data_IF_445039691380
#
_entry.id   IF_445039691380
#
_cell.length_a   1.000
_cell.length_b   1.000
_cell.length_c   1.000
_cell.angle_alpha   90.00
_cell.angle_beta   90.00
_cell.angle_gamma   90.00
#
_symmetry.space_group_name_H-M   'P 1'
#
loop_
_entity.id
_entity.type
_entity.pdbx_description
1 polymer ?
#
# COMPACT_ATOMS: atom_id res chain seq x y z
N UNK A 1 0.92 -13.93 16.90
CA UNK A 1 1.91 -14.70 17.20
C UNK A 1 2.19 -15.11 15.80
N UNK A 2 4.10 -15.28 15.71
CA UNK A 2 4.60 -15.24 14.21
C UNK A 2 4.96 -16.93 14.55
N UNK A 3 5.67 -17.30 15.63
CA UNK A 3 5.42 -18.91 15.55
C UNK A 3 4.31 -19.44 15.28
N UNK A 4 3.29 -19.04 15.74
CA UNK A 4 2.12 -20.30 15.28
C UNK A 4 1.83 -20.34 13.96
N UNK A 5 2.21 -19.29 13.50
CA UNK A 5 1.83 -19.58 11.81
C UNK A 5 3.15 -19.72 11.18
N UNK A 6 4.10 -20.00 11.96
CA UNK A 6 5.37 -20.33 11.26
C UNK A 6 5.15 -21.69 10.94
N UNK A 7 4.85 -22.55 12.02
CA UNK A 7 4.76 -23.78 12.32
C UNK A 7 3.44 -24.48 11.26
N UNK A 8 2.40 -23.82 11.60
CA UNK A 8 1.16 -23.75 10.06
C UNK A 8 1.71 -24.41 9.09
N UNK A 9 2.56 -23.47 8.49
CA UNK A 9 3.39 -23.60 7.58
C UNK A 9 4.20 -24.57 7.02
N UNK A 10 5.09 -24.12 8.35
CA UNK A 10 6.53 -25.61 8.27
C UNK A 10 5.06 -26.94 7.90
N UNK A 11 4.47 -27.25 8.97
CA UNK A 11 3.83 -28.46 8.71
C UNK A 11 2.85 -28.67 7.55
N UNK A 12 2.69 -27.76 6.60
CA UNK A 12 1.96 -27.69 5.42
C UNK A 12 3.11 -27.71 4.65
N UNK A 13 4.11 -27.28 4.36
CA UNK A 13 5.21 -27.73 3.76
C UNK A 13 6.12 -29.56 4.04
N UNK A 14 5.81 -29.86 4.94
CA UNK A 14 6.25 -30.57 5.13
C UNK A 14 5.29 -32.00 4.88
N UNK A 15 4.19 -31.83 4.68
CA UNK A 15 3.28 -32.48 4.19
C UNK A 15 3.24 -32.31 2.73
N UNK A 16 3.99 -31.32 2.01
CA UNK A 16 3.91 -31.26 0.83
C UNK A 16 5.08 -31.90 0.30
N UNK A 17 6.36 -32.32 0.77
CA UNK A 17 7.74 -32.30 1.04
C UNK A 17 7.40 -33.97 0.79
N UNK A 18 6.46 -34.46 1.78
CA UNK A 18 6.18 -36.16 1.92
C UNK A 18 5.23 -36.08 0.15
N UNK A 19 4.57 -35.74 -0.30
CA UNK A 19 3.99 -36.06 -1.24
C UNK A 19 4.88 -36.04 -2.36
N UNK A 20 5.43 -34.90 -2.66
CA UNK A 20 6.36 -34.18 -3.81
C UNK A 20 7.44 -34.77 -4.25
N UNK A 21 8.23 -34.75 -3.15
CA UNK A 21 9.37 -35.25 -2.88
C UNK A 21 10.05 -35.58 -1.69
N UNK A 22 9.31 -37.11 -1.70
CA UNK A 22 9.84 -37.84 -1.05
C UNK A 22 11.19 -38.44 -0.70
N UNK A 23 12.07 -38.01 -1.74
CA UNK A 23 13.87 -38.47 -1.22
C UNK A 23 14.39 -36.86 -0.07
N UNK A 24 13.83 -36.25 0.18
CA UNK A 24 13.91 -34.70 0.80
C UNK A 24 13.18 -34.82 2.33
N UNK A 25 13.95 -34.38 3.16
CA UNK A 25 12.87 -34.17 4.50
C UNK A 25 13.27 -32.49 4.35
N UNK A 26 12.04 -32.08 5.48
CA UNK A 26 12.16 -30.63 5.47
C UNK A 26 12.34 -29.92 6.53
N UNK A 27 13.36 -29.19 7.00
CA UNK A 27 13.94 -28.87 8.75
C UNK A 27 13.37 -27.10 8.71
N UNK A 28 12.66 -26.82 9.73
CA UNK A 28 12.28 -25.09 9.71
C UNK A 28 13.29 -24.41 9.98
N UNK A 29 13.78 -23.21 9.68
CA UNK A 29 14.86 -22.17 10.33
C UNK A 29 13.37 -20.69 10.90
N UNK A 30 12.94 -20.84 12.11
CA UNK A 30 12.16 -19.62 12.73
C UNK A 30 12.95 -19.10 12.88
N UNK A 31 13.60 -17.62 12.15
CA UNK A 31 14.03 -16.50 12.58
C UNK A 31 12.86 -15.44 13.08
N UNK A 32 11.96 -15.62 12.49
CA UNK A 32 11.03 -14.75 13.03
C UNK A 32 10.78 -14.21 14.38
N UNK A 33 10.77 -15.10 15.26
CA UNK A 33 10.41 -15.25 16.70
C UNK A 33 11.72 -14.20 17.12
N UNK A 34 12.37 -15.00 16.93
CA UNK A 34 14.13 -14.50 17.35
C UNK A 34 14.12 -12.84 17.03
N UNK A 35 14.18 -12.17 15.50
CA UNK A 35 15.02 -11.72 15.05
C UNK A 35 14.21 -10.90 14.50
N UNK A 36 12.76 -11.14 14.22
CA UNK A 36 11.75 -9.99 13.33
C UNK A 36 11.80 -8.46 14.79
N UNK A 37 11.42 -7.76 13.78
CA UNK A 37 10.98 -5.90 14.30
C UNK A 37 9.43 -5.98 15.35
N UNK A 38 9.77 -5.98 15.94
CA UNK A 38 8.77 -5.83 17.41
C UNK A 38 8.80 -4.56 17.96
N UNK A 39 8.08 -3.98 18.60
CA UNK A 39 8.11 -2.63 19.10
C UNK A 39 8.29 -3.05 20.53
N UNK A 40 9.63 -2.32 20.65
CA UNK A 40 10.63 -2.88 22.10
C UNK A 40 10.10 -2.09 22.76
N UNK A 41 9.01 -0.76 23.05
CA UNK A 41 9.07 0.19 24.12
C UNK A 41 7.26 0.34 23.72
N UNK A 42 7.08 -1.16 23.19
CA UNK A 42 5.30 -1.22 23.22
C UNK A 42 4.74 0.36 23.01
N UNK A 43 4.87 0.40 21.72
CA UNK A 43 4.55 1.41 20.86
C UNK A 43 4.58 3.24 21.63
N UNK A 44 5.47 3.16 22.81
CA UNK A 44 5.80 4.39 22.92
C UNK A 44 6.12 5.32 21.75
N UNK A 45 6.34 5.24 20.21
CA UNK A 45 6.81 6.14 19.76
C UNK A 45 5.21 6.20 18.69
N UNK A 46 4.36 5.75 19.20
CA UNK A 46 3.13 5.88 18.17
C UNK A 46 2.02 6.51 19.32
N UNK A 47 1.78 7.60 19.00
CA UNK A 47 1.11 8.67 19.45
C UNK A 47 -0.72 8.12 20.22
N UNK A 48 -0.95 8.01 20.97
CA UNK A 48 -2.36 7.64 21.56
C UNK A 48 -2.53 6.17 21.43
N UNK A 49 -1.66 4.89 21.53
CA UNK A 49 -1.46 3.71 21.59
C UNK A 49 -0.97 3.60 22.84
N UNK A 50 -0.71 3.76 23.90
CA UNK A 50 -0.75 3.46 25.61
C UNK A 50 -2.10 4.23 26.20
N UNK A 51 -2.76 5.12 25.40
CA UNK A 51 -4.26 5.76 25.73
C UNK A 51 -5.53 5.55 25.58
N UNK A 52 -5.37 4.43 24.58
CA UNK A 52 -6.66 3.77 23.91
C UNK A 52 -7.66 4.83 23.77
N UNK A 53 -6.57 5.93 23.36
CA UNK A 53 -7.78 7.41 23.15
C UNK A 53 -8.49 7.34 22.14
N UNK A 54 -10.25 7.43 22.47
CA UNK A 54 -11.39 7.96 21.93
C UNK A 54 -10.86 9.22 21.61
N UNK A 55 -10.94 9.42 20.10
CA UNK A 55 -10.75 10.59 19.78
C UNK A 55 -12.68 11.48 19.99
N UNK A 56 -12.73 12.54 20.04
CA UNK A 56 -14.48 13.28 19.62
C UNK A 56 -14.61 12.67 18.18
N UNK A 57 -15.93 12.03 18.41
CA UNK A 57 -16.87 11.77 17.79
C UNK A 57 -16.77 11.93 15.90
N UNK A 58 -17.19 13.81 16.73
CA UNK A 58 -17.22 14.32 15.06
C UNK A 58 -15.87 14.78 14.80
N UNK A 59 -14.77 14.79 15.12
CA UNK A 59 -13.68 15.53 15.27
C UNK A 59 -13.41 14.23 13.95
N UNK A 60 -13.52 12.76 14.10
CA UNK A 60 -13.42 11.67 13.86
C UNK A 60 -14.38 11.41 12.19
N UNK A 61 -15.34 11.67 12.54
CA UNK A 61 -16.73 12.03 11.47
C UNK A 61 -16.24 12.92 10.51
N UNK A 62 -15.59 14.05 10.74
CA UNK A 62 -15.24 14.88 9.67
C UNK A 62 -13.82 14.96 9.34
N UNK A 63 -12.70 14.06 10.01
CA UNK A 63 -12.13 13.49 9.50
C UNK A 63 -12.11 12.37 8.43
N UNK A 64 -12.76 11.54 8.69
CA UNK A 64 -13.40 9.95 7.66
C UNK A 64 -13.72 11.04 6.53
N UNK A 65 -15.16 11.89 6.61
CA UNK A 65 -15.68 12.30 5.43
C UNK A 65 -13.95 12.87 4.56
N UNK A 66 -13.04 13.67 4.76
CA UNK A 66 -12.01 14.20 4.00
C UNK A 66 -10.92 12.95 3.53
N UNK A 67 -11.28 11.71 4.27
CA UNK A 67 -10.62 10.53 3.80
C UNK A 67 -11.28 9.91 2.20
N UNK A 68 -12.27 10.33 3.10
CA UNK A 68 -13.40 9.51 1.84
C UNK A 68 -13.11 10.04 0.41
N UNK A 69 -13.17 11.43 0.64
CA UNK A 69 -13.19 12.97 -0.65
C UNK A 69 -11.48 13.02 -1.02
N UNK A 70 -10.57 12.63 -0.42
CA UNK A 70 -9.58 12.30 -0.81
C UNK A 70 -9.47 11.08 -1.91
N UNK A 71 -10.09 9.98 -2.20
CA UNK A 71 -10.24 9.05 -3.00
C UNK A 71 -11.19 8.86 -4.05
N UNK A 72 -12.36 9.87 -3.56
CA UNK A 72 -13.26 10.35 -4.72
C UNK A 72 -14.18 11.58 -3.93
N UNK A 73 -13.61 12.50 -4.28
CA UNK A 73 -13.67 13.75 -5.03
C UNK A 73 -15.38 13.96 -5.06
N UNK A 74 -16.13 13.32 -5.54
CA UNK A 74 -18.03 13.10 -5.95
C UNK A 74 -18.27 12.58 -5.14
N UNK A 75 -17.76 11.64 -4.21
CA UNK A 75 -18.74 11.31 -3.47
C UNK A 75 -20.05 11.67 -2.89
N UNK A 76 -19.69 12.62 -2.40
CA UNK A 76 -20.88 13.34 -1.42
C UNK A 76 -21.79 14.20 -2.52
N UNK A 77 -21.53 14.46 -3.55
CA UNK A 77 -22.43 14.38 -4.56
C UNK A 77 -23.26 13.48 -5.15
N UNK A 78 -22.94 12.77 -5.20
CA UNK A 78 -23.41 10.86 -5.61
C UNK A 78 -24.05 10.72 -5.15
N UNK A 79 -24.18 10.45 -3.34
CA UNK A 79 -25.15 10.45 -2.57
C UNK A 79 -25.69 11.31 -2.14
N UNK A 80 -25.81 12.13 -2.39
CA UNK A 80 -26.73 13.66 -2.14
C UNK A 80 -27.83 13.19 -2.43
N UNK A 81 -29.05 13.05 -1.97
CA UNK A 81 -30.15 12.94 -2.26
C UNK A 81 -30.83 14.59 -2.54
N UNK A 82 -31.04 15.35 -3.22
CA UNK A 82 -31.20 16.35 -3.12
C UNK A 82 -32.72 16.60 -3.80
N UNK A 83 -33.86 16.86 -2.89
CA UNK A 83 -35.33 17.15 -3.47
C UNK A 83 -35.18 17.69 -4.46
N UNK A 84 -36.30 17.17 -5.47
CA UNK A 84 -36.30 18.35 -6.87
C UNK A 84 -36.94 19.53 -6.04
N UNK A 85 -36.42 20.72 -6.64
CA UNK A 85 -36.81 22.57 -5.95
C UNK A 85 -37.80 22.28 -6.63
N UNK A 86 -38.44 23.34 -6.21
CA UNK A 86 -40.03 24.13 -6.59
C UNK A 86 -39.32 25.19 -8.05
N UNK A 87 -39.04 24.73 -8.61
CA UNK A 87 -38.28 25.68 -9.41
C UNK A 87 -37.08 24.84 -10.05
N UNK A 88 -36.44 25.82 -11.43
CA UNK A 88 -35.66 24.98 -12.28
C UNK A 88 -34.48 24.48 -11.21
N UNK A 89 -33.67 23.53 -11.95
CA UNK A 89 -32.47 22.61 -11.17
C UNK A 89 -31.54 24.08 -11.20
N UNK A 90 -30.64 23.91 -10.57
CA UNK A 90 -29.68 25.28 -9.54
C UNK A 90 -28.20 24.41 -10.26
N UNK A 91 -27.69 23.05 -10.26
CA UNK A 91 -26.82 22.62 -10.69
C UNK A 91 -26.12 23.24 -12.09
N UNK A 92 -26.77 23.38 -13.31
CA UNK A 92 -26.12 24.29 -14.47
C UNK A 92 -25.63 25.50 -14.01
N UNK A 93 -26.38 26.41 -13.07
CA UNK A 93 -25.56 27.75 -12.82
C UNK A 93 -24.48 27.26 -11.64
N UNK A 94 -24.58 26.41 -10.72
CA UNK A 94 -23.83 26.33 -10.17
C UNK A 94 -22.08 25.73 -10.59
N UNK A 95 -22.41 24.81 -11.71
CA UNK A 95 -21.34 24.49 -13.09
C UNK A 95 -21.13 26.07 -13.78
N UNK A 96 -21.88 26.62 -13.68
CA UNK A 96 -21.02 28.14 -14.51
C UNK A 96 -20.19 28.64 -13.58
N UNK A 97 -20.61 28.91 -12.40
CA UNK A 97 -20.11 30.06 -11.28
C UNK A 97 -18.69 29.28 -10.96
N UNK A 98 -18.80 27.60 -11.06
CA UNK A 98 -17.64 26.78 -11.10
C UNK A 98 -16.66 26.88 -12.25
N UNK A 99 -17.12 27.05 -13.07
CA UNK A 99 -16.19 27.41 -14.40
C UNK A 99 -14.90 28.50 -14.10
N UNK A 100 -15.96 29.88 -13.63
CA UNK A 100 -15.50 30.99 -13.38
C UNK A 100 -14.54 31.09 -12.43
N UNK A 101 -14.60 29.99 -11.08
CA UNK A 101 -13.87 30.30 -10.07
C UNK A 101 -12.44 30.35 -9.96
N UNK A 102 -11.74 29.73 -11.22
CA UNK A 102 -10.71 29.80 -11.33
C UNK A 102 -9.95 31.50 -11.38
N UNK A 103 -11.03 32.17 -11.62
CA UNK A 103 -10.97 33.75 -11.23
C UNK A 103 -11.49 34.37 -9.74
N UNK A 104 -12.10 33.56 -8.55
CA UNK A 104 -12.12 34.45 -7.97
C UNK A 104 -11.58 34.85 -6.81
N UNK A 105 -11.80 36.39 -6.08
CA UNK A 105 -10.76 37.01 -5.67
C UNK A 105 -10.45 36.64 -4.37
N UNK A 106 -11.80 36.03 -3.69
CA UNK A 106 -11.12 35.25 -2.28
C UNK A 106 -10.01 34.15 -2.35
N UNK A 107 -11.03 33.37 -3.22
CA UNK A 107 -9.91 32.06 -3.21
C UNK A 107 -8.09 32.15 -4.04
N UNK A 108 -8.28 33.00 -4.95
CA UNK A 108 -6.89 33.19 -5.46
C UNK A 108 -5.94 34.27 -4.74
N UNK A 109 -6.36 35.27 -3.50
CA UNK A 109 -5.97 35.49 -2.39
C UNK A 109 -5.63 35.25 -1.17
N UNK A 110 -6.11 33.77 -0.90
CA UNK A 110 -6.32 32.58 -0.36
C UNK A 110 -4.63 31.69 -0.66
N UNK A 111 -4.91 31.34 -2.43
CA UNK A 111 -4.21 30.58 -2.47
C UNK A 111 -2.33 31.96 -2.92
N UNK A 112 -2.76 32.54 -2.99
CA UNK A 112 -1.96 33.67 -3.46
C UNK A 112 -0.54 33.85 -2.22
N UNK A 113 -1.35 33.59 -1.01
CA UNK A 113 -0.77 33.70 0.48
C UNK A 113 -0.07 32.13 0.44
N UNK A 114 -0.48 31.60 0.10
CA UNK A 114 0.09 29.85 0.37
C UNK A 114 1.27 29.59 -0.81
N UNK A 115 1.25 30.61 -1.58
CA UNK A 115 2.18 29.85 -2.76
C UNK A 115 1.39 29.33 -4.50
N UNK A 116 0.04 28.86 -4.30
CA UNK A 116 -0.81 28.58 -5.17
C UNK A 116 -1.41 28.66 -6.01
N UNK A 117 -1.25 30.23 -6.19
CA UNK A 117 -1.75 30.81 -7.47
C UNK A 117 -1.81 30.27 -8.62
N UNK A 118 -0.63 29.82 -9.01
CA UNK A 118 -0.28 29.37 -10.45
C UNK A 118 -0.80 28.06 -11.01
N UNK A 119 -0.86 27.20 -9.98
CA UNK A 119 -1.88 26.01 -10.30
C UNK A 119 -2.91 25.83 -10.79
N UNK A 120 -3.70 26.61 -9.63
CA UNK A 120 -5.53 27.01 -9.53
C UNK A 120 -5.97 27.25 -10.83
N UNK A 121 -5.66 28.35 -11.81
CA UNK A 121 -6.50 28.27 -13.08
C UNK A 121 -6.48 26.66 -13.82
N UNK A 122 -5.04 26.30 -14.28
CA UNK A 122 -5.00 25.30 -15.05
C UNK A 122 -5.81 24.15 -14.19
N UNK A 123 -5.62 23.44 -13.05
CA UNK A 123 -6.69 22.84 -12.32
C UNK A 123 -8.44 22.99 -12.43
N UNK A 124 -8.79 24.49 -12.44
CA UNK A 124 -10.10 24.20 -12.53
C UNK A 124 -10.06 23.94 -13.95
N UNK A 125 -9.43 24.58 -15.03
CA UNK A 125 -9.53 24.26 -16.70
C UNK A 125 -9.66 22.82 -16.85
N UNK A 126 -8.97 22.24 -16.41
CA UNK A 126 -8.80 20.71 -15.98
C UNK A 126 -10.12 19.92 -15.18
N UNK A 127 -10.81 20.37 -14.72
CA UNK A 127 -11.68 20.30 -13.43
C UNK A 127 -13.25 20.30 -14.78
N UNK A 128 -13.06 21.43 -15.42
CA UNK A 128 -14.42 21.76 -16.35
C UNK A 128 -14.14 21.04 -17.84
N UNK A 129 -13.10 20.37 -18.07
CA UNK A 129 -13.04 19.74 -19.51
C UNK A 129 -13.71 18.10 -19.01
N UNK A 130 -13.49 17.80 -17.93
CA UNK A 130 -14.01 16.88 -17.53
C UNK A 130 -15.55 16.30 -17.62
N UNK A 131 -15.82 15.62 -18.13
CA UNK A 131 -17.47 15.34 -18.29
C UNK A 131 -17.87 14.65 -17.51
N UNK A 132 -17.38 13.61 -16.69
CA UNK A 132 -17.89 13.66 -15.16
C UNK A 132 -17.97 14.43 -14.11
N UNK A 133 -17.53 15.39 -14.15
CA UNK A 133 -17.39 16.86 -12.83
C UNK A 133 -18.64 17.61 -13.80
N UNK A 134 -18.88 17.39 -14.69
CA UNK A 134 -19.87 18.57 -15.48
C UNK A 134 -21.57 17.39 -15.78
N UNK A 135 -21.86 16.28 -15.68
CA UNK A 135 -22.21 15.33 -15.58
C UNK A 135 -22.97 14.99 -14.46
N UNK A 136 -21.91 15.08 -13.17
CA UNK A 136 -22.44 14.85 -11.94
C UNK A 136 -23.24 16.33 -11.51
N UNK A 137 -22.43 16.98 -11.39
CA UNK A 137 -23.21 18.49 -10.80
C UNK A 137 -24.38 19.44 -12.06
N UNK A 138 -24.65 19.31 -13.03
CA UNK A 138 -25.27 19.71 -13.86
C UNK A 138 -27.01 18.83 -13.73
N UNK A 139 -26.68 17.55 -13.02
CA UNK A 139 -27.48 16.89 -12.85
C UNK A 139 -28.44 16.77 -11.48
N UNK A 140 -27.78 17.85 -10.43
CA UNK A 140 -28.13 17.79 -8.95
C UNK A 140 -29.65 18.86 -9.01
N UNK A 141 -30.47 18.55 -8.22
CA UNK A 141 -31.02 19.43 -7.51
C UNK A 141 -31.10 20.18 -6.49
N UNK A 142 -32.14 21.26 -6.08
CA UNK A 142 -31.86 21.97 -5.12
C UNK A 142 -31.54 23.16 -5.45
N UNK A 143 -31.87 23.99 -4.02
CA UNK A 143 -31.20 25.22 -4.28
C UNK A 143 -29.50 25.28 -4.36
N UNK A 144 -28.83 26.46 -5.28
CA UNK A 144 -27.74 26.90 -4.71
C UNK A 144 -26.89 27.15 -3.96
N UNK A 145 -28.10 27.53 -2.85
CA UNK A 145 -26.97 26.99 -1.14
C UNK A 145 -26.90 25.85 -0.98
N UNK A 146 -27.74 24.86 -0.91
CA UNK A 146 -27.72 23.48 -0.66
C UNK A 146 -26.63 23.04 -1.80
N UNK A 147 -26.07 23.48 -3.18
CA UNK A 147 -25.15 23.02 -3.43
C UNK A 147 -23.96 23.59 -3.42
N UNK A 148 -23.71 24.67 -3.07
CA UNK A 148 -22.37 25.20 -2.71
C UNK A 148 -21.28 24.77 -1.80
N UNK A 149 -22.16 24.38 -0.96
CA UNK A 149 -21.07 23.62 0.31
C UNK A 149 -20.73 22.27 -0.62
N UNK A 150 -20.96 21.07 -0.97
CA UNK A 150 -20.56 19.96 -0.71
C UNK A 150 -19.73 20.47 -2.61
N UNK A 151 -19.88 21.06 -3.08
CA UNK A 151 -19.68 21.26 -4.50
C UNK A 151 -18.22 21.77 -3.98
N UNK A 152 -18.34 22.82 -3.20
CA UNK A 152 -16.82 23.43 -2.53
C UNK A 152 -16.05 22.24 -1.79
N UNK A 153 -16.46 21.55 -1.12
CA UNK A 153 -15.64 20.38 -0.62
C UNK A 153 -14.86 19.33 -1.61
N UNK A 154 -15.83 19.15 -3.05
CA UNK A 154 -16.02 18.50 -3.92
C UNK A 154 -14.16 18.43 -4.54
N UNK A 155 -14.36 20.59 -5.10
CA UNK A 155 -13.37 21.00 -5.69
C UNK A 155 -12.45 21.31 -4.86
N UNK A 156 -12.34 21.22 -3.54
CA UNK A 156 -10.71 21.34 -2.81
C UNK A 156 -10.69 19.69 -2.56
N UNK A 157 -11.20 19.28 -2.35
CA UNK A 157 -10.62 17.59 -2.30
C UNK A 157 -9.52 17.27 -3.59
N UNK A 158 -10.39 17.36 -4.70
CA UNK A 158 -9.96 17.22 -6.10
C UNK A 158 -8.76 18.24 -6.18
N UNK A 159 -8.37 19.37 -6.26
CA UNK A 159 -7.44 20.26 -5.67
C UNK A 159 -6.58 19.67 -5.06
N UNK A 160 -6.79 19.42 -3.80
CA UNK A 160 -5.99 18.96 -3.05
C UNK A 160 -5.02 17.13 -3.65
N UNK A 161 -5.73 16.63 -4.66
CA UNK A 161 -5.39 15.07 -5.41
C UNK A 161 -4.29 16.10 -6.55
N UNK A 162 -4.55 16.86 -6.57
CA UNK A 162 -4.07 17.50 -8.26
C UNK A 162 -2.23 18.04 -7.62
N UNK A 163 -2.71 18.48 -6.34
CA UNK A 163 -1.24 19.04 -5.95
C UNK A 163 -0.54 18.05 -5.57
N UNK A 164 -1.13 16.60 -4.91
CA UNK A 164 -0.51 15.79 -4.61
C UNK A 164 0.65 14.45 -5.53
N UNK A 165 -0.31 14.82 -6.87
CA UNK A 165 -0.37 14.23 -8.02
C UNK A 165 1.44 15.26 -8.75
N UNK A 166 0.98 16.49 -8.65
CA UNK A 166 2.28 17.53 -8.79
C UNK A 166 3.63 17.56 -8.21
N UNK A 167 3.15 17.02 -6.85
CA UNK A 167 4.43 16.88 -5.23
C UNK A 167 3.91 18.00 -5.07
N UNK A 168 3.37 19.11 -4.71
CA UNK A 168 3.32 20.12 -4.67
C UNK A 168 2.99 19.75 -2.72
N UNK A 169 3.45 20.75 -1.79
CA UNK A 169 2.95 20.62 -0.37
C UNK A 169 1.59 20.94 0.35
N UNK A 170 0.62 19.80 0.66
CA UNK A 170 -0.15 20.12 0.67
C UNK A 170 -0.82 21.26 2.06
N UNK A 171 -2.26 21.83 2.35
CA UNK A 171 -2.71 22.48 2.33
C UNK A 171 -2.56 22.51 3.91
N UNK A 172 -3.14 22.62 4.98
CA UNK A 172 -3.36 22.63 6.23
C UNK A 172 -5.32 22.60 6.42
N UNK A 173 -5.71 21.72 7.56
CA UNK A 173 -6.83 21.51 7.52
C UNK A 173 -7.65 22.91 7.59
N UNK A 174 -7.13 23.77 8.41
CA UNK A 174 -8.10 25.24 8.46
C UNK A 174 -7.92 26.37 6.88
N UNK A 175 -6.72 26.03 6.40
CA UNK A 175 -6.82 26.39 4.93
C UNK A 175 -7.51 25.64 4.12
N UNK A 176 -7.80 24.36 4.28
CA UNK A 176 -8.47 23.51 3.34
C UNK A 176 -10.14 24.52 3.32
N UNK A 177 -10.33 24.57 4.83
CA UNK A 177 -11.33 24.85 5.32
C UNK A 177 -11.78 26.40 4.89
N UNK A 178 -10.97 27.32 4.86
CA UNK A 178 -10.79 28.56 4.37
C UNK A 178 -11.01 28.90 2.96
N UNK A 179 -10.57 27.79 2.26
CA UNK A 179 -10.85 27.60 0.67
C UNK A 179 -11.94 27.43 0.16
N UNK A 180 -12.79 26.48 1.05
CA UNK A 180 -14.15 25.92 0.90
C UNK A 180 -14.80 27.13 1.44
N UNK A 181 -14.58 27.61 2.15
CA UNK A 181 -15.70 28.91 2.59
C UNK A 181 -15.92 29.99 1.35
N UNK A 182 -14.36 30.31 0.96
CA UNK A 182 -14.31 31.41 0.10
C UNK A 182 -15.04 30.97 -1.52
N UNK A 183 -14.70 29.69 -1.80
CA UNK A 183 -15.39 29.01 -3.19
C UNK A 183 -16.99 29.18 -2.88
N UNK A 184 -17.37 28.51 -1.70
CA UNK A 184 -18.95 28.49 -1.24
C UNK A 184 -19.65 29.68 -1.40
N UNK A 185 -19.09 30.80 -0.98
CA UNK A 185 -19.46 32.21 -0.91
C UNK A 185 -19.57 32.39 -2.48
N UNK A 186 -18.76 32.43 -3.70
CA UNK A 186 -18.89 32.46 -4.65
C UNK A 186 -19.53 31.36 -5.65
N UNK A 187 -20.08 30.21 -4.97
CA UNK A 187 -21.12 29.70 -5.46
C UNK A 187 -22.15 29.36 -5.11
N UNK A 188 -22.70 29.90 -4.48
CA UNK A 188 -23.92 30.66 -4.05
C UNK A 188 -24.47 30.41 -2.06
N UNK A 189 -23.38 30.77 -1.62
CA UNK A 189 -23.40 31.29 -0.22
C UNK A 189 -23.88 30.28 0.66
N UNK A 190 -23.71 30.27 2.04
CA UNK A 190 -24.44 28.92 3.00
C UNK A 190 -25.85 29.10 2.95
N UNK A 191 -26.43 27.55 3.06
CA UNK A 191 -27.76 27.22 3.17
C UNK A 191 -28.04 27.66 5.16
N UNK A 192 -28.77 28.42 5.43
CA UNK A 192 -28.96 28.56 6.66
C UNK A 192 -30.16 27.65 6.96
N UNK A 193 -29.66 26.66 7.73
CA UNK A 193 -30.57 25.54 8.27
C UNK A 193 -30.45 24.59 8.21
N UNK A 194 -30.04 24.10 7.01
CA UNK A 194 -29.42 22.68 6.49
C UNK A 194 -28.56 21.87 7.50
N UNK A 195 -28.94 21.06 8.25
CA UNK A 195 -28.44 20.00 9.06
C UNK A 195 -27.52 19.34 8.38
N UNK A 196 -25.92 19.04 8.50
CA UNK A 196 -25.56 18.18 7.89
C UNK A 196 -25.38 16.69 7.59
N UNK A 197 -26.21 16.28 7.06
CA UNK A 197 -26.63 14.83 7.09
C UNK A 197 -25.33 13.52 6.85
N UNK A 198 -24.49 14.51 6.03
CA UNK A 198 -23.07 12.90 5.45
C UNK A 198 -22.29 12.85 6.86
N UNK A 199 -21.77 13.87 7.50
CA UNK A 199 -20.99 13.67 9.03
C UNK A 199 -22.14 13.12 9.78
N UNK A 200 -23.44 13.27 9.97
CA UNK A 200 -24.00 11.84 10.53
C UNK A 200 -23.99 10.19 10.06
N UNK A 201 -24.12 10.20 8.95
CA UNK A 201 -23.15 8.65 8.32
C UNK A 201 -22.25 8.06 8.72
N UNK A 202 -21.56 8.95 8.72
CA UNK A 202 -20.06 8.29 9.18
C UNK A 202 -19.45 8.78 10.57
N UNK A 203 -20.14 9.26 11.50
CA UNK A 203 -20.36 9.34 12.68
C UNK A 203 -20.24 8.07 13.40
N UNK A 204 -21.45 7.04 12.83
CA UNK A 204 -21.63 5.53 12.56
C UNK A 204 -20.41 4.73 12.18
N UNK A 205 -19.48 5.11 11.34
CA UNK A 205 -18.67 4.32 10.60
C UNK A 205 -17.22 4.75 11.19
N UNK A 206 -17.19 5.57 11.87
CA UNK A 206 -15.86 5.87 11.99
C UNK A 206 -15.02 5.63 13.48
N UNK A 207 -16.11 5.21 14.05
CA UNK A 207 -15.33 3.87 15.47
C UNK A 207 -15.20 2.64 15.11
N UNK A 208 -13.60 2.51 15.03
CA UNK A 208 -12.46 2.54 15.02
C UNK A 208 -11.16 1.72 14.33
N UNK A 209 -11.03 2.87 12.95
CA UNK A 209 -10.12 1.88 12.50
C UNK A 209 -8.60 1.79 12.53
N UNK A 210 -8.18 2.72 13.30
CA UNK A 210 -6.34 3.03 13.11
C UNK A 210 -6.08 1.89 14.38
N UNK A 211 -6.31 1.46 14.35
CA UNK A 211 -5.67 0.01 15.16
C UNK A 211 -5.34 -1.09 14.51
N UNK A 212 -6.14 -1.76 13.64
CA UNK A 212 -6.41 -2.68 12.35
C UNK A 212 -5.29 -2.92 11.51
N UNK A 213 -4.84 -1.69 11.11
CA UNK A 213 -4.32 -1.58 10.09
C UNK A 213 -2.97 -1.42 9.94
N UNK A 214 -2.11 -1.03 10.97
CA UNK A 214 -0.44 -0.76 11.27
C UNK A 214 -0.04 -2.30 12.05
N UNK A 215 -0.59 -3.47 12.33
CA UNK A 215 -0.17 -4.67 12.85
C UNK A 215 0.60 -5.34 12.16
N UNK A 216 0.17 -5.83 11.13
CA UNK A 216 0.52 -6.89 9.83
C UNK A 216 1.23 -6.02 8.86
N UNK A 217 0.58 -5.01 8.06
CA UNK A 217 1.65 -4.77 7.66
C UNK A 217 3.01 -3.81 7.74
N UNK A 218 2.76 -2.89 9.21
CA UNK A 218 4.18 -2.73 9.61
C UNK A 218 4.74 -3.49 10.15
N UNK A 219 4.37 -5.04 10.72
CA UNK A 219 5.56 -5.68 10.72
C UNK A 219 6.30 -6.36 9.48
N UNK A 220 5.99 -6.37 8.71
CA UNK A 220 6.24 -6.97 7.63
C UNK A 220 7.39 -6.11 6.78
N UNK A 221 6.97 -4.65 7.10
CA UNK A 221 8.02 -3.42 6.60
C UNK A 221 9.24 -3.01 7.72
N UNK A 222 8.69 -3.34 8.98
CA UNK A 222 9.61 -3.47 10.28
C UNK A 222 10.78 -4.51 9.96
N UNK A 223 10.30 -6.05 9.72
CA UNK A 223 11.12 -6.46 9.13
C UNK A 223 12.14 -6.64 7.92
N UNK A 224 11.77 -6.04 7.20
CA UNK A 224 12.74 -5.28 6.13
C UNK A 224 13.92 -4.58 6.11
N UNK A 225 13.15 -3.13 7.29
CA UNK A 225 13.92 -2.29 7.21
C UNK A 225 15.07 -2.70 8.42
N UNK A 226 14.93 -4.20 9.49
CA UNK A 226 15.35 -4.06 10.78
C UNK A 226 16.04 -5.18 9.64
N UNK A 227 16.10 -6.11 8.74
CA UNK A 227 16.98 -6.75 7.74
C UNK A 227 18.36 -6.19 7.17
N UNK A 228 17.59 -4.90 6.73
CA UNK A 228 18.50 -3.73 5.98
C UNK A 228 19.62 -3.15 7.64
N UNK A 229 18.75 -3.12 8.19
CA UNK A 229 20.02 -2.43 9.34
C UNK A 229 21.05 -3.28 10.13
N UNK A 230 20.09 -4.58 10.42
CA UNK A 230 20.60 -5.46 11.52
C UNK A 230 20.90 -6.70 10.77
N UNK A 231 21.43 -7.41 9.53
CA UNK A 231 20.47 -8.27 9.09
C UNK A 231 21.57 -9.42 9.27
N UNK A 232 22.84 -9.12 9.11
CA UNK A 232 24.04 -10.39 9.89
C UNK A 232 23.58 -11.52 10.82
N UNK A 233 22.69 -10.66 11.64
CA UNK A 233 22.39 -12.02 12.73
C UNK A 233 21.60 -12.91 12.14
N UNK A 234 20.69 -12.58 11.23
CA UNK A 234 19.08 -13.48 10.63
C UNK A 234 20.48 -14.45 9.61
N UNK A 235 21.41 -13.72 8.82
CA UNK A 235 22.31 -14.54 8.13
C UNK A 235 23.00 -15.50 8.69
N UNK A 236 23.53 -15.09 9.65
CA UNK A 236 24.36 -16.33 10.45
C UNK A 236 23.37 -17.52 10.93
N UNK A 237 21.61 -16.91 11.26
CA UNK A 237 21.09 -17.80 11.87
C UNK A 237 20.58 -19.07 11.03
N UNK A 238 20.32 -18.49 9.92
CA UNK A 238 20.35 -19.33 8.43
C UNK A 238 21.33 -20.23 8.48
N UNK A 239 22.55 -19.85 8.19
CA UNK A 239 23.78 -21.02 7.84
C UNK A 239 24.07 -21.71 9.80
N UNK A 240 23.58 -21.55 10.67
CA UNK A 240 24.09 -22.33 12.20
C UNK A 240 22.78 -23.37 11.79
N UNK A 241 21.83 -22.83 11.11
CA UNK A 241 20.87 -24.10 11.34
C UNK A 241 20.40 -25.00 9.61
N UNK A 242 21.46 -24.65 8.78
CA UNK A 242 21.73 -25.39 7.54
C UNK A 242 22.91 -26.11 7.87
N UNK A 243 23.63 -25.96 8.81
CA UNK A 243 24.61 -26.69 8.82
C UNK A 243 24.67 -27.55 9.83
N UNK A 244 23.24 -27.13 10.81
CA UNK A 244 22.92 -28.11 12.12
C UNK A 244 22.30 -29.21 11.53
N UNK A 245 21.32 -28.70 10.76
CA UNK A 245 20.36 -30.06 9.81
C UNK A 245 21.35 -30.59 8.35
N UNK A 246 22.61 -30.39 8.26
CA UNK A 246 23.10 -30.86 7.19
C UNK A 246 22.39 -30.96 6.22
N UNK A 247 21.82 -29.45 5.55
CA UNK A 247 20.88 -29.00 4.75
C UNK A 247 22.01 -28.77 3.23
N UNK A 248 21.12 -29.32 2.14
CA UNK A 248 21.91 -29.03 0.85
C UNK A 248 20.93 -28.23 0.14
N UNK A 249 19.91 -27.80 0.34
CA UNK A 249 18.87 -27.31 -0.18
C UNK A 249 18.45 -26.23 0.40
N UNK A 250 18.05 -25.13 0.18
CA UNK A 250 17.75 -23.91 0.40
C UNK A 250 15.96 -23.39 0.46
N UNK A 251 15.17 -23.87 1.03
CA UNK A 251 13.67 -23.45 0.40
C UNK A 251 13.06 -21.70 1.43
N UNK A 252 13.43 -20.89 0.44
CA UNK A 252 13.08 -19.42 0.95
C UNK A 252 11.89 -18.87 0.47
N UNK A 253 11.36 -17.75 1.48
CA UNK A 253 9.94 -17.40 1.12
C UNK A 253 10.14 -15.96 1.55
N UNK A 254 9.82 -15.07 0.58
CA UNK A 254 9.56 -13.34 0.92
C UNK A 254 11.12 -13.35 1.39
N UNK A 255 10.98 -12.24 2.62
CA UNK A 255 12.19 -11.77 3.16
C UNK A 255 13.40 -12.81 3.26
N UNK A 256 13.05 -14.21 3.71
CA UNK A 256 13.63 -15.42 3.61
C UNK A 256 14.74 -15.98 2.63
N UNK A 257 14.18 -15.38 1.03
CA UNK A 257 14.74 -15.33 0.14
C UNK A 257 15.73 -14.30 0.22
N UNK A 258 15.73 -13.02 0.50
CA UNK A 258 16.24 -12.25 0.57
C UNK A 258 17.69 -12.93 1.30
N UNK A 259 17.64 -12.83 2.57
CA UNK A 259 18.71 -12.92 3.63
C UNK A 259 19.46 -14.54 2.92
N UNK A 260 18.64 -15.41 2.46
CA UNK A 260 19.39 -17.00 1.73
C UNK A 260 20.50 -16.41 0.50
N UNK A 261 19.86 -15.48 -0.43
CA UNK A 261 21.05 -14.82 -0.95
C UNK A 261 21.95 -14.44 -0.38
N UNK A 262 21.79 -13.19 0.28
CA UNK A 262 23.06 -12.69 0.51
C UNK A 262 23.81 -13.40 1.69
N UNK A 263 23.21 -14.78 2.33
CA UNK A 263 24.04 -15.64 3.07
C UNK A 263 25.08 -16.45 1.97
N UNK A 264 24.40 -16.85 1.07
CA UNK A 264 24.98 -17.48 -0.27
C UNK A 264 26.12 -17.17 -1.15
N UNK A 265 25.35 -15.50 -1.06
CA UNK A 265 26.80 -14.52 -1.78
C UNK A 265 28.03 -14.24 -1.40
N UNK A 266 27.62 -14.18 0.29
CA UNK A 266 28.81 -14.14 1.41
C UNK A 266 29.77 -14.81 1.34
N UNK A 267 29.91 -15.92 1.16
CA UNK A 267 30.90 -16.99 1.07
C UNK A 267 30.24 -18.42 0.58
N UNK A 268 31.44 -19.14 0.46
CA UNK A 268 31.04 -20.38 -0.44
C UNK A 268 30.75 -21.22 0.67
N UNK A 269 29.05 -22.08 0.49
CA UNK A 269 28.88 -22.78 1.10
C UNK A 269 27.98 -24.27 0.51
N UNK A 270 27.85 -25.05 1.45
CA UNK A 270 27.54 -26.35 0.79
C UNK A 270 25.74 -26.56 0.34
N UNK A 271 25.86 -25.77 -0.27
CA UNK A 271 24.43 -25.62 -0.29
C UNK A 271 24.38 -26.24 -1.96
N UNK A 272 23.87 -26.74 -2.41
CA UNK A 272 23.32 -27.26 -4.24
C UNK A 272 22.39 -26.63 -4.93
N UNK A 273 21.88 -26.17 -4.54
CA UNK A 273 19.96 -25.07 -5.07
C UNK A 273 19.68 -24.58 -3.82
N UNK A 274 19.03 -23.14 -4.31
CA UNK A 274 18.12 -22.25 -3.64
C UNK A 274 16.87 -22.66 -4.41
N UNK A 275 15.93 -22.57 -3.77
CA UNK A 275 14.33 -21.98 -4.13
C UNK A 275 13.54 -21.10 -3.87
N UNK A 276 13.61 -20.43 -3.86
CA UNK A 276 13.08 -19.17 -3.86
C UNK A 276 11.32 -18.64 -4.12
N UNK A 277 10.40 -18.51 -3.57
CA UNK A 277 8.95 -18.33 -4.02
C UNK A 277 8.46 -17.01 -3.25
N UNK A 278 7.74 -16.17 -4.38
CA UNK A 278 7.54 -14.55 -3.54
C UNK A 278 8.49 -13.65 -3.35
N UNK A 279 10.07 -13.87 -3.75
CA UNK A 279 10.81 -12.98 -2.90
C UNK A 279 11.44 -11.83 -3.94
N UNK A 280 11.81 -10.94 -2.83
CA UNK A 280 12.42 -9.57 -2.99
C UNK A 280 14.36 -9.19 -3.33
N UNK A 281 14.66 -10.84 -3.61
CA UNK A 281 15.80 -10.54 -3.55
C UNK A 281 16.59 -9.83 -4.95
N UNK A 282 15.86 -10.37 -5.98
CA UNK A 282 16.16 -9.94 -7.49
C UNK A 282 16.30 -8.60 -7.23
N UNK A 283 15.20 -7.43 -7.08
CA UNK A 283 14.79 -6.04 -7.05
C UNK A 283 15.75 -5.45 -5.97
N UNK A 284 16.04 -6.33 -4.60
CA UNK A 284 16.96 -5.39 -3.15
C UNK A 284 17.94 -5.38 -4.24
N UNK A 285 18.71 -5.97 -5.23
CA UNK A 285 19.89 -6.10 -5.68
C UNK A 285 20.22 -5.19 -7.06
N UNK A 286 18.76 -4.65 -8.15
CA UNK A 286 18.40 -3.81 -8.96
C UNK A 286 18.95 -2.83 -8.25
N UNK A 287 18.25 -2.36 -7.41
CA UNK A 287 18.56 -1.46 -6.49
C UNK A 287 19.30 -0.84 -5.39
N UNK A 288 20.61 -1.60 -5.58
CA UNK A 288 21.68 -1.84 -4.81
C UNK A 288 21.38 -1.68 -3.26
N UNK A 289 20.26 -2.36 -2.72
CA UNK A 289 20.05 -2.56 -1.49
C UNK A 289 20.57 -4.38 -0.97
N UNK A 290 20.72 -5.58 -1.77
CA UNK A 290 21.31 -6.48 -1.68
C UNK A 290 22.94 -6.47 -0.57
N UNK A 291 22.98 -6.40 0.40
CA UNK A 291 23.41 -6.13 1.73
C UNK A 291 25.31 -7.23 1.33
N UNK A 292 24.89 -8.44 0.47
CA UNK A 292 26.52 -9.24 0.45
C UNK A 292 26.64 -8.78 -1.28
N UNK A 293 26.41 -8.36 -1.90
CA UNK A 293 26.67 -7.68 -3.68
C UNK A 293 26.29 -6.36 -4.23
N UNK A 294 27.00 -5.72 -4.80
CA UNK A 294 26.52 -4.25 -4.95
C UNK A 294 25.96 -4.49 -6.58
N UNK A 295 25.48 -3.64 -6.77
CA UNK A 295 24.64 -3.87 -8.15
C UNK A 295 26.02 -3.82 -9.07
N UNK A 296 26.07 -4.87 -10.49
CA UNK A 296 26.76 -4.78 -11.80
C UNK A 296 28.04 -5.98 -11.17
N UNK A 297 27.99 -6.09 -9.94
CA UNK A 297 29.63 -7.11 -9.06
C UNK A 297 28.69 -8.57 -9.64
N UNK A 298 27.46 -9.25 -10.46
CA UNK A 298 27.05 -10.35 -10.55
C UNK A 298 26.56 -10.94 -9.16
N UNK A 299 26.38 -12.51 -9.33
CA UNK A 299 26.79 -13.37 -8.40
C UNK A 299 28.11 -13.87 -8.33
N UNK A 300 28.82 -14.26 -7.08
CA UNK A 300 30.06 -14.88 -6.80
C UNK A 300 30.00 -16.30 -7.49
N UNK A 301 31.10 -17.12 -8.30
CA UNK A 301 31.76 -18.44 -8.66
C UNK A 301 30.84 -19.13 -7.58
N UNK A 302 30.89 -18.98 -6.70
CA UNK A 302 30.69 -20.00 -5.40
C UNK A 302 29.27 -20.32 -5.03
N UNK A 303 28.71 -19.11 -5.50
CA UNK A 303 27.15 -18.93 -5.32
C UNK A 303 26.03 -20.34 -6.13
N UNK A 304 25.51 -20.94 -5.53
CA UNK A 304 24.62 -22.30 -6.15
C UNK A 304 24.51 -22.20 -7.51
N UNK A 305 24.68 -23.41 -8.29
CA UNK A 305 24.40 -22.74 -9.37
C UNK A 305 22.57 -23.26 -10.13
N UNK A 306 22.07 -24.03 -8.83
CA UNK A 306 20.88 -23.97 -9.15
C UNK A 306 20.34 -23.21 -8.65
N UNK A 307 19.30 -21.85 -9.09
CA UNK A 307 18.53 -20.90 -8.27
C UNK A 307 17.08 -21.06 -9.24
N UNK A 308 16.21 -21.83 -8.25
CA UNK A 308 14.69 -21.74 -9.05
C UNK A 308 13.77 -20.49 -7.80
N UNK A 309 13.63 -19.75 -8.84
CA UNK A 309 12.57 -18.43 -8.52
C UNK A 309 11.24 -18.28 -9.07
N UNK A 310 10.40 -18.41 -8.27
CA UNK A 310 8.82 -18.41 -8.49
C UNK A 310 8.35 -17.04 -8.25
N UNK A 311 7.61 -16.47 -9.04
CA UNK A 311 6.67 -15.52 -9.13
C UNK A 311 5.35 -15.36 -9.57
N UNK A 312 4.72 -14.48 -8.98
CA UNK A 312 3.39 -14.09 -9.44
C UNK A 312 3.30 -12.86 -10.07
N UNK A 313 2.55 -13.02 -10.87
CA UNK A 313 2.13 -11.26 -10.97
C UNK A 313 1.70 -10.22 -10.41
N UNK A 314 0.41 -11.39 -9.87
CA UNK A 314 -0.33 -10.64 -8.90
C UNK A 314 0.08 -10.73 -7.31
N UNK A 315 1.56 -10.85 -7.49
CA UNK A 315 2.19 -10.66 -5.86
C UNK A 315 3.24 -9.84 -6.02
N UNK A 316 2.54 -8.68 -5.49
CA UNK A 316 3.85 -7.12 -5.59
C UNK A 316 4.99 -7.23 -4.98
N UNK A 317 5.18 -8.67 -4.50
CA UNK A 317 6.26 -8.42 -3.36
C UNK A 317 7.23 -9.71 -4.20
N UNK A 318 6.88 -10.57 -5.50
CA UNK A 318 7.41 -11.29 -6.35
C UNK A 318 7.68 -10.63 -7.17
N UNK A 319 9.69 -10.97 -7.44
CA UNK A 319 10.48 -10.37 -8.19
C UNK A 319 11.25 -11.29 -9.35
N UNK A 320 10.90 -11.19 -10.72
CA UNK A 320 11.65 -11.96 -11.66
C UNK A 320 13.38 -12.30 -11.39
N UNK A 321 14.59 -13.18 -11.33
CA UNK A 321 15.63 -13.25 -11.20
C UNK A 321 16.78 -13.30 -12.37
N UNK A 322 16.26 -13.61 -13.30
CA UNK A 322 16.97 -14.33 -15.04
C UNK A 322 17.27 -13.63 -15.30
N UNK A 323 17.04 -12.36 -15.22
CA UNK A 323 17.76 -11.31 -16.54
C UNK A 323 18.61 -10.55 -15.10
N UNK A 324 18.55 -10.63 -14.34
CA UNK A 324 19.83 -9.76 -13.73
C UNK A 324 21.27 -11.25 -13.01
N UNK A 325 20.36 -12.51 -13.30
CA UNK A 325 21.66 -13.64 -12.73
C UNK A 325 21.88 -15.02 -13.74
N UNK A 326 21.96 -14.10 -15.42
CA UNK A 326 21.95 -15.17 -16.34
C UNK A 326 22.43 -16.58 -16.13
N UNK A 327 22.13 -17.72 -16.25
CA UNK A 327 22.67 -19.04 -15.81
C UNK A 327 22.41 -19.15 -15.00
N UNK A 328 22.19 -18.78 -13.95
CA UNK A 328 21.68 -18.75 -12.31
C UNK A 328 20.50 -19.29 -12.27
N UNK A 329 20.03 -17.81 -12.11
CA UNK A 329 18.55 -17.91 -11.88
C UNK A 329 17.69 -18.25 -13.24
N UNK A 330 16.97 -19.35 -12.45
CA UNK A 330 16.03 -20.21 -13.65
C UNK A 330 14.58 -19.37 -12.50
N UNK A 331 13.68 -18.36 -13.34
CA UNK A 331 12.40 -17.87 -13.04
C UNK A 331 11.14 -18.81 -13.46
N UNK A 332 10.05 -18.79 -12.72
CA UNK A 332 8.85 -19.68 -12.81
C UNK A 332 8.23 -19.12 -12.97
N UNK A 333 7.30 -18.86 -13.75
CA UNK A 333 6.01 -17.89 -13.36
C UNK A 333 4.98 -18.73 -12.97
N UNK A 334 3.86 -18.42 -12.31
CA UNK A 334 2.92 -18.96 -11.93
C UNK A 334 1.70 -18.36 -11.65
N UNK A 335 0.28 -19.15 -11.54
CA UNK A 335 -0.99 -18.55 -10.80
C UNK A 335 -1.32 -19.32 -9.95
N UNK A 336 -1.50 -18.50 -8.75
CA UNK A 336 -2.26 -18.35 -7.31
C UNK A 336 -3.54 -18.75 -7.66
N UNK A 337 -4.36 -17.73 -8.54
CA UNK A 337 -5.73 -17.59 -8.38
C UNK A 337 -6.13 -16.55 -7.21
N UNK A 338 -5.25 -15.59 -6.94
CA UNK A 338 -5.62 -14.96 -5.80
C UNK A 338 -5.18 -13.26 -5.62
N UNK A 339 -5.99 -12.55 -5.59
CA UNK A 339 -4.93 -10.89 -5.79
C UNK A 339 -4.15 -10.84 -4.60
N UNK A 340 -2.93 -9.61 -4.50
CA UNK A 340 -2.57 -9.65 -3.79
C UNK A 340 -3.43 -8.73 -2.56
N UNK A 341 -2.90 -9.22 -0.79
CA UNK A 341 -1.80 -10.20 -0.38
C UNK A 341 -2.13 -11.47 -0.47
N UNK A 342 -2.87 -12.24 -0.52
CA UNK A 342 -3.13 -13.57 -0.28
C UNK A 342 -2.88 -14.47 -1.87
N UNK A 343 -2.29 -14.05 -2.82
CA UNK A 343 -1.43 -14.77 -3.18
C UNK A 343 0.12 -14.74 -3.14
N UNK A 344 0.33 -13.91 -2.05
CA UNK A 344 1.85 -13.94 -1.90
C UNK A 344 1.91 -15.05 -0.71
N UNK A 345 0.64 -15.34 0.01
CA UNK A 345 0.69 -16.45 0.81
C UNK A 345 0.31 -18.43 0.26
N UNK A 346 0.04 -18.21 -1.03
CA UNK A 346 -0.26 -19.32 -1.57
C UNK A 346 0.32 -20.07 -2.07
N UNK A 347 1.35 -19.60 -2.22
CA UNK A 347 2.63 -20.60 -3.42
C UNK A 347 2.77 -22.00 -2.66
N UNK A 348 3.01 -22.11 -1.42
CA UNK A 348 2.83 -23.70 -0.45
C UNK A 348 1.71 -24.63 -1.14
N UNK A 349 0.54 -23.56 -1.49
CA UNK A 349 -0.58 -24.41 -1.98
C UNK A 349 -0.77 -24.99 -3.88
N UNK A 350 -0.31 -24.33 -4.16
CA UNK A 350 0.20 -23.97 -5.86
C UNK A 350 0.67 -25.79 -6.08
N UNK A 351 -0.08 -27.19 -5.66
CA UNK A 351 -0.08 -28.18 -6.18
C UNK A 351 0.56 -28.25 -7.82
N UNK A 352 0.26 -27.55 -8.56
CA UNK A 352 0.13 -27.88 -10.31
C UNK A 352 1.27 -27.12 -10.86
N UNK A 353 1.82 -26.04 -10.11
CA UNK A 353 2.81 -25.51 -10.90
C UNK A 353 3.84 -25.68 -9.78
N UNK A 354 3.94 -25.28 -8.58
CA UNK A 354 5.16 -25.12 -7.93
C UNK A 354 6.10 -26.80 -7.49
N UNK A 355 5.41 -26.98 -6.73
CA UNK A 355 5.93 -28.50 -6.26
C UNK A 355 6.66 -29.11 -7.47
N UNK A 356 5.51 -29.80 -8.37
CA UNK A 356 6.52 -30.17 -9.77
C UNK A 356 7.38 -29.78 -10.63
N UNK A 357 7.53 -28.39 -10.58
CA UNK A 357 8.84 -27.66 -10.62
C UNK A 357 10.03 -28.09 -9.86
N UNK A 358 9.74 -27.99 -8.46
CA UNK A 358 10.66 -27.76 -7.57
C UNK A 358 11.42 -29.56 -7.71
N UNK A 359 9.93 -30.81 -7.73
CA UNK A 359 10.97 -32.22 -7.94
C UNK A 359 11.83 -32.10 -9.30
N UNK A 360 11.44 -31.68 -10.31
CA UNK A 360 12.07 -31.37 -11.12
C UNK A 360 13.67 -30.77 -11.88
N UNK A 361 13.73 -29.65 -10.66
CA UNK A 361 14.56 -29.03 -10.71
C UNK A 361 15.42 -29.38 -9.63
N UNK A 362 15.38 -30.27 -8.19
CA UNK A 362 16.33 -30.53 -7.26
C UNK A 362 16.76 -32.08 -7.96
N UNK A 363 18.21 -32.01 -7.56
CA UNK A 363 19.44 -33.28 -7.87
C UNK A 363 18.53 -34.30 -7.68
#
# INVERSE_FOLDING_TARGET
MRGASFDRTLSLIAAKVRQHLPRYEVVGCNWGDAFGARLNAHGCSIPGYSSGAAAGAVEAAAMARWTLLSEDPLLELRVTDLAAPLGPPQGPVVWQLLADAAEAPAALALLSTWGLAAPWPAFIGALVADPTWAGTIRLLGGTRAQLSAPVSRAVVAAFLGWLRRAGEPGITGAQRDELVLALQAALGGAALGVRDWFLGKLTDFALPRRTALNDRTGAALGDILRYQARGEVLRNFIGDQAARSGANVILAHSLGGIAAVDWLASGARQIEALVTVGSQAPYFYEIDALASRPFGAGLPEFFPRRWLNFYDPRDFLSYAGRELFPGIARDVVVDNGQPFPESHGAYWRNDAEVWPEIDRFLP
#
